data_IF_429637045159
#
_entry.id   IF_429637045159
#
_cell.length_a   1.000
_cell.length_b   1.000
_cell.length_c   1.000
_cell.angle_alpha   90.00
_cell.angle_beta   90.00
_cell.angle_gamma   90.00
#
_symmetry.space_group_name_H-M   'P 1'
#
loop_
_entity.id
_entity.type
_entity.pdbx_description
1 polymer ?
#
# COMPACT_ATOMS: atom_id res chain seq x y z
N UNK A 1 7.15 13.65 13.37
CA UNK A 1 7.06 12.54 12.16
C UNK A 1 5.56 11.77 12.23
N UNK A 2 5.24 11.15 11.16
CA UNK A 2 3.52 10.90 10.88
C UNK A 2 3.97 9.40 11.59
N UNK A 3 2.79 9.03 12.44
CA UNK A 3 2.50 7.52 13.24
C UNK A 3 1.46 7.54 13.04
N UNK A 4 1.29 6.23 12.30
CA UNK A 4 -0.26 5.40 12.24
C UNK A 4 -0.21 4.03 12.67
N UNK A 5 -1.38 4.12 13.38
CA UNK A 5 -2.09 2.63 14.00
C UNK A 5 -1.68 1.79 12.59
N UNK A 6 -1.28 -0.11 13.13
CA UNK A 6 -1.14 -0.72 11.99
C UNK A 6 -2.45 -1.05 11.16
N UNK A 7 -3.83 -1.39 12.10
CA UNK A 7 -4.74 -1.14 11.36
C UNK A 7 -5.51 -0.04 10.59
N UNK A 8 -4.56 1.37 10.68
CA UNK A 8 -5.41 2.16 10.29
C UNK A 8 -4.82 2.20 8.70
N UNK A 9 -3.36 1.45 8.42
CA UNK A 9 -2.64 1.72 7.39
C UNK A 9 -3.38 0.33 6.52
N UNK A 10 -3.66 -0.49 7.28
CA UNK A 10 -4.74 -1.98 6.36
C UNK A 10 -5.79 -1.89 5.93
N UNK A 11 -6.40 -0.87 7.02
CA UNK A 11 -7.50 -0.93 5.97
C UNK A 11 -7.64 0.43 4.94
N UNK A 12 -6.79 1.46 4.99
CA UNK A 12 -6.29 2.05 3.96
C UNK A 12 -5.90 1.34 2.66
N UNK A 13 -5.02 0.41 2.60
CA UNK A 13 -4.47 -0.48 1.50
C UNK A 13 -5.76 -1.92 1.20
N UNK A 14 -6.70 -2.21 1.98
CA UNK A 14 -7.53 -2.82 1.54
C UNK A 14 -8.83 -2.03 0.56
N UNK A 15 -9.16 -0.37 1.26
CA UNK A 15 -9.86 0.16 0.64
C UNK A 15 -9.24 1.13 -0.77
N UNK A 16 -8.01 0.94 -0.96
CA UNK A 16 -7.37 1.41 -1.68
C UNK A 16 -6.99 0.20 -3.11
N UNK A 17 -7.50 -1.32 -2.71
CA UNK A 17 -7.26 -2.41 -4.01
C UNK A 17 -6.39 -2.92 -3.64
N UNK A 18 -5.66 -2.78 -2.24
CA UNK A 18 -5.15 -3.90 -2.21
C UNK A 18 -5.26 -5.50 -1.61
N UNK A 19 -4.65 -6.41 -1.87
CA UNK A 19 -5.54 -7.42 -1.28
C UNK A 19 -4.40 -8.47 -0.35
N UNK A 20 -4.80 -8.84 0.88
CA UNK A 20 -3.34 -8.91 1.88
C UNK A 20 -3.79 -10.95 0.83
N UNK A 21 -2.51 -10.91 0.92
CA UNK A 21 -1.93 -12.52 0.50
C UNK A 21 -1.50 -13.01 1.26
N UNK A 22 -0.92 -13.16 2.02
CA UNK A 22 -0.04 -14.46 2.77
C UNK A 22 0.72 -13.48 4.48
N UNK A 23 0.65 -13.97 5.62
CA UNK A 23 1.36 -13.37 6.32
C UNK A 23 0.56 -13.71 7.83
N UNK A 24 1.90 -14.02 8.83
CA UNK A 24 1.44 -14.00 10.54
C UNK A 24 0.75 -12.37 10.72
N UNK A 25 0.51 -12.32 11.69
CA UNK A 25 -0.54 -11.69 12.25
C UNK A 25 0.49 -10.31 12.12
N UNK A 26 1.99 -10.54 12.18
CA UNK A 26 2.91 -9.61 12.48
C UNK A 26 3.44 -9.24 11.14
N UNK A 27 3.39 -10.22 10.02
CA UNK A 27 3.90 -9.67 8.55
C UNK A 27 3.03 -9.71 7.89
N UNK A 28 2.31 -9.11 7.25
CA UNK A 28 1.32 -9.42 6.53
C UNK A 28 1.74 -8.40 5.25
N UNK A 29 1.96 -9.34 4.22
CA UNK A 29 2.08 -9.00 2.39
C UNK A 29 0.24 -8.46 2.00
N UNK A 30 0.70 -7.66 1.38
CA UNK A 30 -0.58 -7.11 0.55
C UNK A 30 -0.06 -6.72 -0.71
N UNK A 31 -0.60 -7.01 -1.95
CA UNK A 31 -0.85 -6.66 -3.37
C UNK A 31 -1.66 -6.00 -4.00
N UNK A 32 -1.40 -5.51 -4.81
CA UNK A 32 -2.38 -4.14 -5.36
C UNK A 32 -3.03 -4.81 -6.82
N UNK A 33 -4.15 -4.73 -6.67
CA UNK A 33 -4.99 -5.14 -7.65
C UNK A 33 -6.04 -4.58 -8.11
N UNK A 34 -5.99 -4.70 -10.14
CA UNK A 34 -6.83 -3.81 -10.89
C UNK A 34 -7.74 -4.74 -11.41
N UNK A 35 -9.07 -4.78 -11.30
CA UNK A 35 -10.01 -5.72 -11.91
C UNK A 35 -9.76 -7.45 -11.52
N UNK A 36 -9.43 -7.55 -10.88
CA UNK A 36 -9.37 -8.89 -10.25
C UNK A 36 -7.98 -9.41 -10.43
N UNK A 37 -6.79 -9.13 -11.53
CA UNK A 37 -5.45 -8.87 -11.96
C UNK A 37 -4.26 -8.33 -11.03
N UNK A 38 -3.61 -9.01 -10.58
CA UNK A 38 -2.43 -8.41 -9.82
C UNK A 38 -1.49 -7.78 -10.13
N UNK A 39 -1.15 -6.66 -9.74
CA UNK A 39 -0.42 -5.52 -10.80
C UNK A 39 1.04 -5.88 -10.37
N UNK A 40 1.87 -6.79 -9.63
CA UNK A 40 2.76 -7.17 -9.25
C UNK A 40 3.36 -6.04 -8.35
N UNK A 41 2.66 -4.42 -7.94
CA UNK A 41 3.26 -3.92 -6.92
C UNK A 41 2.72 -4.76 -5.28
N UNK A 42 3.65 -4.56 -4.32
CA UNK A 42 3.64 -5.00 -3.52
C UNK A 42 3.87 -4.64 -2.59
N UNK A 43 3.33 -4.64 -0.86
CA UNK A 43 3.80 -3.85 0.31
C UNK A 43 4.42 -4.84 1.61
N UNK A 44 4.67 -5.21 2.54
CA UNK A 44 5.22 -5.92 3.57
C UNK A 44 4.37 -4.99 4.93
N UNK A 45 3.87 -5.07 5.09
CA UNK A 45 3.12 -4.50 6.74
C UNK A 45 3.87 -5.59 8.00
N UNK A 46 4.91 -4.93 8.25
CA UNK A 46 5.64 -6.09 9.05
C UNK A 46 5.67 -5.16 10.61
N UNK A 47 4.72 -5.43 11.10
CA UNK A 47 4.60 -4.45 12.56
C UNK A 47 3.48 -5.64 13.72
N UNK A 48 3.78 -5.37 14.76
CA UNK A 48 3.40 -6.44 15.70
C UNK A 48 2.31 -5.50 16.11
N UNK A 49 0.90 -4.79 15.45
CA UNK A 49 -0.10 -4.56 15.45
C UNK A 49 0.42 -2.81 16.57
N UNK A 50 1.65 -2.69 16.06
CA UNK A 50 2.07 -1.23 16.98
C UNK A 50 1.98 -0.31 16.26
N UNK A 51 2.34 0.93 16.67
CA UNK A 51 2.60 2.18 15.77
C UNK A 51 3.70 1.98 14.39
N UNK A 52 3.47 2.13 13.44
CA UNK A 52 4.20 2.27 12.02
C UNK A 52 4.81 3.82 12.08
N UNK A 53 5.97 3.52 12.67
CA UNK A 53 7.09 5.51 12.01
C UNK A 53 7.98 5.01 11.17
N UNK A 54 8.46 5.98 11.00
CA UNK A 54 8.91 6.98 9.87
C UNK A 54 9.87 6.11 8.66
N UNK A 55 10.45 4.67 9.08
CA UNK A 55 11.58 3.69 8.71
C UNK A 55 10.47 3.32 7.67
N UNK A 56 10.02 2.48 8.58
CA UNK A 56 8.66 1.53 7.43
C UNK A 56 7.62 2.50 7.07
N UNK A 57 7.00 3.70 7.44
CA UNK A 57 6.43 4.42 6.57
C UNK A 57 7.71 4.64 5.01
N UNK A 58 8.49 4.92 5.10
CA UNK A 58 9.66 5.22 4.08
C UNK A 58 10.33 3.72 3.03
N UNK A 59 9.97 2.53 3.88
CA UNK A 59 10.03 1.25 2.85
C UNK A 59 8.85 1.19 2.04
N UNK A 60 7.62 1.23 2.69
CA UNK A 60 6.57 0.61 2.14
C UNK A 60 6.24 2.18 1.09
N UNK A 61 6.59 3.38 1.24
CA UNK A 61 6.37 3.99 -0.12
C UNK A 61 7.46 3.35 -0.96
N UNK A 62 7.99 3.10 -1.07
CA UNK A 62 9.17 2.58 -2.24
C UNK A 62 8.42 1.64 -2.49
N UNK A 63 8.25 0.43 -1.89
CA UNK A 63 8.00 -0.83 -2.50
C UNK A 63 6.38 -0.51 -3.27
N UNK A 64 5.88 0.71 -3.00
CA UNK A 64 4.21 1.12 -3.73
C UNK A 64 4.75 2.24 -4.63
N UNK A 65 6.41 1.90 -5.06
CA UNK A 65 6.61 3.16 -5.79
C UNK A 65 5.81 4.94 -5.74
N UNK A 66 5.35 4.79 -4.24
CA UNK A 66 5.39 6.56 -4.18
C UNK A 66 6.06 6.80 -3.39
N UNK A 67 5.84 8.56 -3.71
CA UNK A 67 7.03 9.17 -2.80
C UNK A 67 6.33 9.22 -1.64
N UNK A 68 7.25 9.32 -0.36
CA UNK A 68 6.83 9.47 1.07
C UNK A 68 5.48 10.23 1.21
N UNK A 69 5.01 11.26 0.99
CA UNK A 69 4.12 12.27 0.89
C UNK A 69 3.01 11.97 0.44
N UNK A 70 2.87 11.10 -0.72
CA UNK A 70 1.98 10.61 -1.61
C UNK A 70 1.32 9.09 -0.98
N UNK A 71 2.19 8.38 -0.11
CA UNK A 71 1.77 7.49 0.72
C UNK A 71 1.05 7.88 1.82
N UNK A 72 1.66 9.02 2.47
CA UNK A 72 1.08 9.73 3.73
C UNK A 72 -0.45 10.08 3.02
N UNK A 73 -0.38 11.28 1.93
CA UNK A 73 -2.12 11.04 1.54
C UNK A 73 -2.71 10.29 0.83
N UNK A 74 -2.41 8.91 1.01
CA UNK A 74 -3.05 7.48 0.05
C UNK A 74 -3.60 7.27 1.45
N UNK A 75 -3.14 7.07 2.82
CA UNK A 75 -3.28 6.67 4.53
C UNK A 75 -4.28 6.97 4.54
N UNK A 76 -4.11 9.02 3.82
CA UNK A 76 -5.69 9.85 4.66
C UNK A 76 -6.67 10.26 3.93
N UNK A 77 -6.53 8.91 3.04
CA UNK A 77 -7.48 8.72 1.57
C UNK A 77 -7.74 9.94 1.01
N UNK A 78 -6.89 10.62 0.46
CA UNK A 78 -6.67 11.72 -0.44
C UNK A 78 -6.64 11.15 -1.83
N UNK A 79 -5.19 10.30 -1.62
CA UNK A 79 -5.11 9.52 -2.95
C UNK A 79 -6.07 8.32 -3.10
N UNK A 80 -6.80 8.42 -4.20
CA UNK A 80 -7.96 7.37 -4.73
C UNK A 80 -7.43 5.84 -4.81
N UNK A 81 -7.74 5.02 -4.59
CA UNK A 81 -7.90 3.71 -6.31
C UNK A 81 -7.81 4.30 -7.56
N UNK A 82 -8.31 5.27 -8.18
CA UNK A 82 -8.55 5.32 -9.69
C UNK A 82 -7.53 6.24 -9.64
N UNK A 83 -6.78 6.73 -8.89
CA UNK A 83 -5.37 7.74 -8.81
C UNK A 83 -4.46 6.53 -8.86
N UNK A 84 -4.63 5.77 -8.04
CA UNK A 84 -3.08 4.32 -7.92
C UNK A 84 -3.31 3.76 -9.31
N UNK A 85 -4.29 3.62 -9.72
CA UNK A 85 -4.78 2.70 -11.61
C UNK A 85 -3.97 3.46 -11.99
N UNK A 86 -4.69 5.14 -12.40
CA UNK A 86 -3.98 5.68 -13.40
C UNK A 86 -1.82 6.03 -13.15
N UNK A 87 -1.58 6.00 -11.59
CA UNK A 87 -0.41 5.88 -12.02
C UNK A 87 0.66 4.80 -12.01
N UNK A 88 0.03 3.46 -11.64
CA UNK A 88 0.49 1.92 -12.11
C UNK A 88 0.45 1.44 -13.64
N UNK A 89 -0.68 2.19 -14.03
CA UNK A 89 -0.59 2.25 -15.43
C UNK A 89 0.50 2.83 -16.28
N UNK A 90 1.06 4.53 -15.67
CA UNK A 90 1.76 5.50 -16.09
C UNK A 90 2.98 4.93 -16.14
N UNK A 91 3.11 4.12 -14.75
CA UNK A 91 4.60 3.13 -14.58
C UNK A 91 4.92 1.70 -15.68
N UNK A 92 3.78 1.43 -16.06
CA UNK A 92 3.92 -0.05 -16.70
C UNK A 92 3.91 -1.18 -15.64
N UNK A 93 3.21 -0.90 -14.63
CA UNK A 93 2.73 -2.31 -13.23
C UNK A 93 1.49 -2.66 -13.85
N UNK A 94 1.00 -2.54 -14.35
CA UNK A 94 -0.30 -3.04 -14.49
C UNK A 94 -0.63 -4.23 -15.67
N UNK A 95 -0.38 -5.25 -15.86
CA UNK A 95 -0.78 -5.95 -16.35
C UNK A 95 -2.29 -5.70 -17.83
N UNK A 96 -1.51 -5.64 -19.17
CA UNK A 96 -2.63 -5.26 -20.09
C UNK A 96 -3.42 -6.63 -20.53
N UNK A 97 -4.41 -6.55 -20.77
CA UNK A 97 -5.13 -7.67 -21.76
C UNK A 97 -4.46 -8.20 -22.46
#
# INVERSE_FOLDING_TARGET
>A
MAVFKAKKVSAALEKKGFQKLSGNTNHCRYEFYMNGKPSGVKTYLSHNKQEITGDLLAWMSKEMHLSKDEFLEMISCVIGYDELVARYAALGLLQKD
#
